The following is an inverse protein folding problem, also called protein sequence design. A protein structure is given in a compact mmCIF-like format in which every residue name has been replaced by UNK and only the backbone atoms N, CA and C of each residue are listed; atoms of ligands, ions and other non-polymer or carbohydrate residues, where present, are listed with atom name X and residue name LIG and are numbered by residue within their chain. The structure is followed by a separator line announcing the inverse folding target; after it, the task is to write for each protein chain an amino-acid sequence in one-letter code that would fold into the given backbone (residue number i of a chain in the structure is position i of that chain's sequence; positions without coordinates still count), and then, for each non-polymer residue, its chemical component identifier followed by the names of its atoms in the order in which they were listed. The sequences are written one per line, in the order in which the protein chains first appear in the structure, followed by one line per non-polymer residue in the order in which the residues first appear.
data_IF_796186767354
#
_entry.id   IF_796186767354
#
_cell.length_a   1.000
_cell.length_b   1.000
_cell.length_c   1.000
_cell.angle_alpha   90.00
_cell.angle_beta   90.00
_cell.angle_gamma   90.00
#
_symmetry.space_group_name_H-M   'P 1'
#
loop_
_entity.id
_entity.type
_entity.pdbx_description
1 polymer ?
#
# COMPACT_ATOMS: atom_id res chain seq x y z
N UNK A 1 -18.47 61.26 9.13
CA UNK A 1 -18.90 60.43 10.21
C UNK A 1 -19.68 59.19 9.34
N UNK A 2 -20.37 59.13 8.18
CA UNK A 2 -20.96 58.35 7.59
C UNK A 2 -20.17 57.56 6.11
N UNK A 3 -18.82 58.04 6.21
CA UNK A 3 -18.40 57.31 5.24
C UNK A 3 -17.18 56.47 5.02
N UNK A 4 -17.01 56.23 6.87
CA UNK A 4 -15.93 55.31 7.38
C UNK A 4 -16.33 53.78 7.66
N UNK A 5 -17.72 53.99 7.57
CA UNK A 5 -18.28 52.25 7.69
C UNK A 5 -18.76 51.50 6.71
N UNK A 6 -18.63 51.64 5.70
CA UNK A 6 -18.46 51.42 4.70
C UNK A 6 -17.17 50.41 4.00
N UNK A 7 -15.94 50.83 4.05
CA UNK A 7 -15.03 50.24 3.86
C UNK A 7 -14.34 49.18 4.24
N UNK A 8 -15.07 48.88 5.66
CA UNK A 8 -14.51 47.25 6.42
C UNK A 8 -15.34 46.13 6.28
N UNK A 9 -16.71 46.07 5.33
CA UNK A 9 -17.21 44.74 5.26
C UNK A 9 -17.33 44.02 4.19
N UNK A 10 -16.15 44.44 3.13
CA UNK A 10 -15.86 43.28 2.01
C UNK A 10 -14.71 43.08 1.83
N UNK A 11 -13.76 42.85 2.71
CA UNK A 11 -12.45 42.08 2.73
C UNK A 11 -13.36 40.58 4.07
N UNK A 12 -14.00 40.02 3.62
CA UNK A 12 -13.83 38.42 3.32
C UNK A 12 -13.43 38.21 2.25
N UNK A 13 -12.18 37.74 1.94
CA UNK A 13 -11.36 37.26 0.71
C UNK A 13 -11.80 35.79 0.92
N UNK A 14 -13.19 35.67 -0.23
CA UNK A 14 -13.28 34.18 -0.81
C UNK A 14 -11.63 33.66 -0.86
N UNK A 15 -10.98 32.81 0.37
CA UNK A 15 -10.47 32.07 0.26
C UNK A 15 -10.70 31.04 -1.38
N UNK A 16 -10.24 31.41 -2.71
CA UNK A 16 -10.19 30.56 -3.98
C UNK A 16 -9.37 29.21 -3.29
N UNK A 17 -10.00 28.25 -3.23
CA UNK A 17 -9.65 26.90 -2.83
C UNK A 17 -9.09 26.65 -4.22
N UNK A 18 -7.43 26.72 -4.21
CA UNK A 18 -7.14 26.46 -5.47
C UNK A 18 -7.18 24.81 -5.64
N UNK A 19 -8.14 24.72 -6.58
CA UNK A 19 -8.68 23.42 -7.06
C UNK A 19 -7.25 22.41 -7.11
N UNK A 20 -6.95 21.88 -6.42
CA UNK A 20 -5.75 20.58 -6.80
C UNK A 20 -6.38 20.21 -7.24
N UNK A 21 -5.24 20.20 -8.63
CA UNK A 21 -5.02 19.40 -10.37
C UNK A 21 -4.91 18.44 -10.12
N UNK A 22 -4.36 17.74 -9.08
CA UNK A 22 -3.57 16.13 -9.16
C UNK A 22 -4.87 15.41 -9.31
N UNK A 23 -4.14 14.17 -10.11
CA UNK A 23 -5.20 12.89 -10.24
C UNK A 23 -5.33 12.55 -9.09
N UNK A 24 -6.93 11.74 -9.03
CA UNK A 24 -7.04 10.88 -7.83
C UNK A 24 -6.05 10.18 -7.46
N UNK A 25 -5.36 9.67 -8.01
CA UNK A 25 -4.25 8.16 -7.29
C UNK A 25 -3.39 9.04 -7.12
N UNK A 26 -3.13 10.35 -7.75
CA UNK A 26 -1.94 11.43 -6.83
C UNK A 26 -2.12 12.10 -5.93
N UNK A 27 -3.30 11.95 -5.49
CA UNK A 27 -4.03 12.34 -4.11
C UNK A 27 -4.05 11.41 -2.72
N UNK A 28 -4.01 10.19 -3.59
CA UNK A 28 -4.49 9.21 -2.74
C UNK A 28 -3.71 8.03 -2.54
N UNK A 29 -2.75 8.01 -3.44
CA UNK A 29 -1.64 6.72 -3.91
C UNK A 29 -0.08 7.33 -3.66
N UNK A 30 0.31 6.40 -3.11
CA UNK A 30 2.02 6.84 -3.68
C UNK A 30 2.98 5.59 -4.05
N UNK A 31 3.82 6.18 -5.11
CA UNK A 31 4.25 5.40 -5.78
C UNK A 31 5.38 4.90 -5.37
N UNK A 32 5.05 3.68 -4.86
CA UNK A 32 6.27 2.69 -4.33
C UNK A 32 7.38 2.54 -5.67
N UNK A 33 7.39 2.04 -6.68
CA UNK A 33 8.25 2.37 -7.79
C UNK A 33 8.57 3.15 -7.94
N UNK A 34 8.05 4.45 -8.34
CA UNK A 34 9.15 5.55 -8.64
C UNK A 34 9.98 6.52 -6.99
N UNK A 35 9.61 5.92 -5.66
CA UNK A 35 10.33 5.87 -4.87
C UNK A 35 12.09 4.70 -4.79
N UNK A 36 11.39 3.91 -5.50
CA UNK A 36 12.48 2.76 -5.74
C UNK A 36 13.73 3.26 -6.89
N UNK A 37 13.05 4.08 -8.07
CA UNK A 37 14.06 4.34 -9.10
C UNK A 37 14.66 5.77 -8.11
N UNK A 38 14.53 6.59 -7.07
CA UNK A 38 14.56 7.30 -6.46
C UNK A 38 15.91 7.31 -5.40
N UNK A 39 16.19 5.60 -5.02
CA UNK A 39 17.14 5.30 -4.50
C UNK A 39 16.19 5.58 -2.73
N UNK A 40 14.75 6.26 -2.80
CA UNK A 40 14.43 6.63 -1.26
C UNK A 40 14.04 5.33 -0.79
N UNK A 41 13.76 3.94 -1.39
CA UNK A 41 13.57 3.02 -0.82
C UNK A 41 14.33 2.01 0.67
N UNK A 42 14.12 1.65 1.89
CA UNK A 42 15.18 0.93 2.23
C UNK A 42 15.78 -0.32 1.32
N UNK A 43 16.75 -0.81 1.43
CA UNK A 43 17.26 -2.28 1.23
C UNK A 43 16.54 -3.32 2.01
N UNK A 44 16.35 -4.29 0.99
CA UNK A 44 15.50 -5.56 1.79
C UNK A 44 16.11 -6.33 1.57
N UNK A 45 16.23 -7.07 2.70
CA UNK A 45 17.04 -8.73 3.07
C UNK A 45 16.42 -9.63 3.45
N UNK A 46 16.90 -10.46 2.58
CA UNK A 46 16.37 -11.67 3.29
C UNK A 46 14.50 -12.15 2.61
N UNK A 47 14.29 -11.81 1.68
CA UNK A 47 12.59 -11.89 1.18
C UNK A 47 12.73 -12.51 -0.52
N UNK A 48 13.52 -12.87 -0.59
CA UNK A 48 13.88 -13.15 -2.43
C UNK A 48 12.70 -13.93 -2.80
N UNK A 49 12.62 -15.04 -1.90
CA UNK A 49 11.61 -16.31 -2.17
C UNK A 49 9.91 -15.94 -2.02
N UNK A 50 9.89 -14.75 -1.42
CA UNK A 50 7.91 -14.38 -1.16
C UNK A 50 8.48 -13.27 -2.43
N UNK A 51 8.92 -12.28 -2.46
CA UNK A 51 9.21 -11.58 -3.99
C UNK A 51 8.90 -12.57 -5.12
N UNK A 52 9.68 -13.32 -5.19
CA UNK A 52 9.79 -14.28 -6.43
C UNK A 52 8.09 -14.79 -6.76
N UNK A 53 7.86 -15.20 -5.31
CA UNK A 53 6.29 -16.06 -5.16
C UNK A 53 5.64 -15.39 -5.55
N UNK A 54 5.62 -13.82 -5.62
CA UNK A 54 4.64 -12.27 -5.66
C UNK A 54 4.74 -12.33 -7.25
N UNK A 55 5.92 -12.46 -7.90
CA UNK A 55 6.22 -12.41 -9.11
C UNK A 55 5.30 -13.40 -10.40
N UNK A 56 6.02 -14.38 -9.86
CA UNK A 56 4.78 -15.89 -10.31
C UNK A 56 3.50 -15.68 -10.38
N UNK A 57 2.75 -14.74 -8.96
CA UNK A 57 1.39 -15.21 -8.94
C UNK A 57 0.88 -14.04 -9.86
N UNK A 58 1.29 -12.99 -9.76
CA UNK A 58 1.25 -11.72 -10.69
C UNK A 58 1.74 -12.15 -11.82
N UNK A 59 2.28 -12.57 -12.42
CA UNK A 59 2.59 -13.33 -14.08
C UNK A 59 1.20 -14.18 -14.41
N UNK A 60 0.47 -14.47 -13.58
CA UNK A 60 -0.71 -15.50 -13.98
C UNK A 60 -1.59 -15.18 -14.61
N UNK A 61 -2.81 -16.06 -15.16
CA UNK A 61 -4.22 -15.53 -16.01
C UNK A 61 -5.13 -15.36 -14.75
N UNK A 62 -5.16 -16.11 -14.23
CA UNK A 62 -6.13 -16.39 -12.97
C UNK A 62 -5.77 -16.14 -11.50
N UNK A 63 -6.19 -15.99 -10.61
CA UNK A 63 -5.87 -15.79 -9.43
C UNK A 63 -4.35 -14.99 -9.00
N UNK A 64 -4.24 -13.97 -9.81
CA UNK A 64 -3.19 -13.17 -9.93
C UNK A 64 -3.12 -11.79 -9.27
N UNK A 65 -3.75 -12.06 -7.83
CA UNK A 65 -3.37 -10.76 -7.16
C UNK A 65 -3.21 -11.82 -5.77
N UNK A 66 -1.49 -11.42 -5.83
CA UNK A 66 -1.08 -11.97 -4.79
C UNK A 66 -1.92 -11.15 -2.95
N UNK A 67 -2.22 -11.85 -1.53
CA UNK A 67 -2.62 -11.23 -0.89
C UNK A 67 -1.30 -12.00 0.67
N UNK A 68 -0.64 -10.89 1.03
CA UNK A 68 0.56 -10.69 1.69
C UNK A 68 -0.14 -11.40 3.20
N UNK A 69 0.03 -12.56 3.76
CA UNK A 69 -0.30 -12.80 5.34
C UNK A 69 0.75 -12.98 6.54
N UNK A 70 0.45 -12.41 7.04
CA UNK A 70 1.70 -12.30 8.28
C UNK A 70 1.16 -11.10 9.57
N UNK A 71 1.79 -11.78 10.70
CA UNK A 71 1.68 -11.13 11.96
C UNK A 71 1.66 -9.02 11.41
N UNK A 72 1.28 -8.00 12.49
CA UNK A 72 2.16 -6.66 12.55
C UNK A 72 3.34 -6.65 12.74
N UNK A 73 4.04 -6.14 11.78
CA UNK A 73 5.60 -5.74 11.85
C UNK A 73 6.55 -7.08 11.50
N UNK A 74 6.07 -7.94 10.80
CA UNK A 74 7.00 -9.43 10.12
C UNK A 74 7.34 -8.36 9.13
N UNK A 75 7.38 -7.28 8.42
CA UNK A 75 7.78 -6.94 7.20
C UNK A 75 7.25 -7.14 5.74
N UNK A 76 6.05 -7.11 5.56
CA UNK A 76 5.03 -7.15 4.62
C UNK A 76 5.23 -5.90 3.65
N UNK A 77 5.57 -4.91 4.04
CA UNK A 77 5.50 -3.49 3.81
C UNK A 77 7.38 -3.74 2.58
N UNK A 78 7.94 -4.31 3.64
CA UNK A 78 9.44 -4.37 3.08
C UNK A 78 9.50 -5.32 1.81
N UNK A 79 9.06 -6.28 1.87
CA UNK A 79 9.09 -7.31 0.85
C UNK A 79 7.93 -6.36 -0.68
N UNK A 80 7.26 -5.54 -0.02
CA UNK A 80 6.66 -4.70 -1.03
C UNK A 80 7.87 -3.98 -2.03
N UNK A 81 8.48 -3.29 -1.01
CA UNK A 81 9.41 -2.29 -1.34
C UNK A 81 10.55 -3.35 -2.06
N UNK A 82 11.19 -4.19 -1.77
CA UNK A 82 11.96 -4.86 -2.28
C UNK A 82 11.20 -5.87 -3.58
N UNK A 83 9.71 -6.18 -3.69
CA UNK A 83 9.65 -6.19 -5.04
C UNK A 83 9.46 -5.04 -6.10
N UNK A 84 9.19 -3.77 -5.82
CA UNK A 84 9.30 -2.13 -6.20
C UNK A 84 10.73 -2.50 -6.75
N UNK A 85 12.18 -2.82 -6.34
CA UNK A 85 13.06 -2.61 -6.31
C UNK A 85 13.28 -3.83 -7.57
N UNK A 86 13.01 -5.06 -7.73
CA UNK A 86 13.16 -5.92 -8.44
C UNK A 86 12.47 -5.73 -9.88
N UNK A 87 11.39 -4.70 -9.91
CA UNK A 87 10.91 -4.58 -11.04
C UNK A 87 11.59 -3.27 -11.90
N UNK A 88 11.99 -2.22 -10.99
CA UNK A 88 12.73 -1.00 -11.44
C UNK A 88 14.00 -1.61 -11.81
N UNK A 89 14.58 -2.46 -11.22
CA UNK A 89 16.41 -3.06 -12.21
C UNK A 89 15.91 -3.95 -13.20
N UNK A 90 14.63 -4.40 -13.49
CA UNK A 90 14.31 -4.97 -14.57
C UNK A 90 14.66 -6.70 -14.86
N UNK A 91 14.74 -7.03 -13.40
CA UNK A 91 14.98 -8.57 -12.91
C UNK A 91 13.81 -9.16 -12.90
N UNK A 92 12.47 -9.12 -13.74
CA UNK A 92 11.20 -9.46 -13.87
C UNK A 92 10.94 -10.20 -15.22
N UNK A 93 9.88 -10.87 -15.21
CA UNK A 93 9.35 -11.20 -16.57
C UNK A 93 8.14 -10.42 -17.73
N UNK A 94 8.05 -10.60 -18.60
CA UNK A 94 7.65 -9.11 -19.17
C UNK A 94 6.27 -8.81 -18.90
N UNK A 95 5.62 -9.90 -18.33
CA UNK A 95 4.23 -9.68 -17.47
C UNK A 95 4.42 -8.59 -16.44
N UNK A 96 5.33 -8.40 -15.92
CA UNK A 96 5.05 -7.71 -14.71
C UNK A 96 6.14 -6.66 -15.06
N UNK A 97 7.00 -6.25 -15.87
CA UNK A 97 8.35 -5.33 -16.79
C UNK A 97 7.34 -4.14 -16.79
N UNK A 98 8.12 -2.98 -16.49
CA UNK A 98 7.77 -1.69 -16.46
C UNK A 98 6.61 -1.64 -16.12
N UNK A 99 5.88 -1.98 -14.84
CA UNK A 99 4.64 -2.14 -14.27
C UNK A 99 5.21 -1.28 -12.84
N UNK A 100 4.19 -0.41 -12.93
CA UNK A 100 4.05 0.44 -11.31
C UNK A 100 3.11 -0.17 -10.38
N UNK A 101 3.66 0.38 -9.36
CA UNK A 101 3.05 -0.08 -7.58
C UNK A 101 3.04 1.05 -7.24
N UNK A 102 1.70 1.09 -7.01
CA UNK A 102 0.75 2.31 -6.34
C UNK A 102 0.01 1.64 -4.65
N UNK A 103 0.64 2.51 -3.65
CA UNK A 103 0.49 2.16 -2.47
C UNK A 103 -0.77 2.70 -1.94
N UNK A 104 -2.40 2.36 -1.53
CA UNK A 104 -3.31 3.30 -1.37
C UNK A 104 -3.31 3.43 -0.02
N UNK A 105 -3.34 4.70 0.11
CA UNK A 105 -3.68 5.86 1.36
C UNK A 105 -4.75 5.62 1.87
N UNK A 106 -5.40 4.91 2.83
CA UNK A 106 -6.78 4.38 3.23
C UNK A 106 -6.93 5.45 4.19
N UNK A 107 -6.28 6.00 5.44
CA UNK A 107 -6.18 7.27 6.09
C UNK A 107 -6.85 8.61 5.10
N UNK A 108 -5.62 8.78 4.42
CA UNK A 108 -5.82 9.75 3.58
C UNK A 108 -7.16 9.34 2.83
N UNK A 109 -7.90 8.87 1.94
CA UNK A 109 -9.12 8.82 1.83
C UNK A 109 -9.92 9.21 2.64
N UNK A 110 -9.94 8.37 4.31
CA UNK A 110 -11.29 9.14 4.47
C UNK A 110 -11.00 10.47 5.09
N UNK A 111 -9.66 11.22 5.53
CA UNK A 111 -9.57 12.13 6.08
C UNK A 111 -10.92 13.26 5.71
N UNK A 112 -11.20 13.76 6.49
CA UNK A 112 -11.97 15.58 5.84
C UNK A 112 -13.16 14.79 5.24
N UNK A 113 -13.38 13.48 5.24
CA UNK A 113 -14.73 12.81 4.90
C UNK A 113 -15.87 12.89 5.78
N UNK A 114 -17.05 13.63 5.19
CA UNK A 114 -18.05 14.15 5.97
C UNK A 114 -19.25 13.32 6.22
N UNK A 115 -19.10 12.55 5.48
CA UNK A 115 -20.33 11.68 4.50
C UNK A 115 -19.94 10.51 3.81
N UNK A 116 -20.29 9.04 3.95
CA UNK A 116 -19.82 8.22 3.58
C UNK A 116 -19.55 8.05 2.01
N UNK A 117 -20.38 8.66 1.35
CA UNK A 117 -20.63 9.37 -0.41
C UNK A 117 -19.21 9.81 -0.93
N UNK A 118 -18.45 10.28 0.11
CA UNK A 118 -17.18 11.44 -0.03
C UNK A 118 -16.54 10.38 -0.24
N UNK A 119 -16.02 9.67 0.25
CA UNK A 119 -15.02 8.20 0.43
C UNK A 119 -15.62 7.51 -0.55
N UNK A 120 -16.86 6.78 -0.55
CA UNK A 120 -17.36 5.94 -1.80
C UNK A 120 -16.50 6.44 -3.47
N UNK A 121 -16.61 8.04 -3.42
CA UNK A 121 -16.54 8.71 -4.95
C UNK A 121 -14.66 8.78 -4.81
N UNK A 122 -13.96 9.14 -3.55
CA UNK A 122 -12.85 9.38 -3.85
C UNK A 122 -11.76 7.71 -4.30
N UNK A 123 -12.32 6.56 -3.72
CA UNK A 123 -12.15 5.30 -3.75
C UNK A 123 -12.48 4.69 -5.47
N UNK A 124 -13.69 5.19 -5.67
CA UNK A 124 -13.91 4.47 -6.92
C UNK A 124 -13.11 5.75 -8.12
N UNK A 125 -12.65 7.23 -8.36
CA UNK A 125 -11.85 7.81 -8.69
C UNK A 125 -10.46 7.30 -8.62
N UNK A 126 -10.18 6.88 -7.48
CA UNK A 126 -8.79 6.39 -7.73
C UNK A 126 -8.88 4.52 -8.97
N UNK A 127 -10.13 3.83 -8.10
CA UNK A 127 -10.43 2.42 -8.61
C UNK A 127 -10.41 2.41 -10.61
N UNK A 128 -10.84 3.66 -10.86
CA UNK A 128 -11.49 4.14 -12.06
C UNK A 128 -10.53 4.55 -12.93
N UNK A 129 -8.78 5.60 -12.35
CA UNK A 129 -8.12 5.65 -13.31
C UNK A 129 -7.25 4.76 -13.02
N UNK A 130 -6.63 3.93 -11.94
CA UNK A 130 -6.14 3.00 -12.03
C UNK A 130 -5.90 1.98 -12.98
N UNK A 131 -7.33 1.53 -12.94
CA UNK A 131 -7.81 0.27 -13.91
C UNK A 131 -7.40 0.79 -15.48
N UNK A 132 -7.53 2.26 -16.11
CA UNK A 132 -7.20 2.24 -17.49
C UNK A 132 -5.81 2.33 -17.96
N UNK A 133 -4.70 2.20 -16.45
CA UNK A 133 -3.15 1.64 -16.65
C UNK A 133 -3.34 0.11 -16.21
N UNK A 134 -3.34 -0.46 -17.74
CA UNK A 134 -3.33 -1.65 -17.45
C UNK A 134 -2.07 -2.04 -17.01
N UNK A 135 -0.99 -1.44 -16.62
CA UNK A 135 0.13 -1.10 -16.16
C UNK A 135 0.64 -1.26 -14.44
N UNK A 136 -0.53 -0.66 -13.99
CA UNK A 136 -0.64 -0.20 -12.59
C UNK A 136 -0.75 -1.64 -11.45
N UNK A 137 -0.42 -2.09 -10.60
CA UNK A 137 -0.61 -2.53 -9.55
C UNK A 137 -0.94 -1.70 -8.39
N UNK A 138 -2.02 -2.32 -7.53
CA UNK A 138 -2.62 -1.90 -6.53
C UNK A 138 -2.15 -2.47 -5.22
N UNK A 139 -1.42 -1.78 -4.37
CA UNK A 139 -1.36 -2.13 -3.47
C UNK A 139 -2.15 -1.63 -2.06
N UNK A 140 -3.24 -2.39 -1.57
CA UNK A 140 -3.52 -2.29 -0.13
C UNK A 140 -3.37 -2.64 0.96
N UNK A 141 -3.24 -2.20 2.15
CA UNK A 141 -2.66 -2.32 3.15
C UNK A 141 -3.33 -2.41 3.79
N UNK A 142 -3.72 -3.28 5.22
CA UNK A 142 -4.91 -3.87 5.93
C UNK A 142 -6.51 -4.00 5.23
N UNK A 143 -6.48 -5.00 3.94
CA UNK A 143 -7.40 -5.31 3.17
C UNK A 143 -8.58 -5.38 3.32
N UNK A 144 -8.75 -6.23 4.66
CA UNK A 144 -9.80 -6.56 5.63
C UNK A 144 -10.43 -5.11 5.76
N UNK A 145 -10.13 -3.64 6.13
CA UNK A 145 -10.76 -2.78 6.34
C UNK A 145 -11.59 -2.21 5.12
N UNK A 146 -11.33 -2.40 4.06
CA UNK A 146 -12.18 -2.26 2.73
C UNK A 146 -13.02 -3.57 2.36
N UNK A 147 -12.56 -4.74 2.90
CA UNK A 147 -13.79 -5.70 2.05
C UNK A 147 -14.49 -6.36 3.58
N UNK A 148 -14.35 -5.54 4.90
CA UNK A 148 -14.80 -6.51 5.82
C UNK A 148 -15.94 -5.38 6.42
N UNK A 149 -15.71 -3.92 5.97
CA UNK A 149 -16.68 -2.82 6.33
C UNK A 149 -18.12 -2.59 5.94
N UNK A 150 -18.44 -4.07 5.13
CA UNK A 150 -20.14 -4.32 5.12
C UNK A 150 -20.58 -5.31 6.23
N UNK A 151 -20.09 -5.94 6.97
CA UNK A 151 -20.79 -6.74 7.92
C UNK A 151 -21.01 -5.93 9.72
N UNK A 152 -20.60 -4.72 9.71
CA UNK A 152 -21.14 -4.25 11.26
C UNK A 152 -21.88 -3.68 10.77
N UNK A 153 -22.57 -3.43 11.97
CA UNK A 153 -24.12 -2.78 12.23
C UNK A 153 -24.15 -1.17 12.31
N UNK A 154 -23.33 -0.74 12.46
CA UNK A 154 -22.88 0.85 12.61
C UNK A 154 -22.19 1.49 11.52
N UNK A 155 -22.74 1.12 10.44
CA UNK A 155 -22.83 2.23 9.25
C UNK A 155 -21.10 2.11 8.46
N UNK A 156 -20.20 1.33 8.75
CA UNK A 156 -19.06 1.17 8.41
C UNK A 156 -18.70 1.16 6.98
N UNK A 157 -18.41 2.08 6.30
CA UNK A 157 -17.84 2.15 4.58
C UNK A 157 -18.06 0.52 4.17
N UNK A 158 -18.83 -0.02 3.13
CA UNK A 158 -18.99 -0.78 2.32
C UNK A 158 -18.07 -0.81 0.79
N UNK A 159 -16.83 -0.29 1.11
CA UNK A 159 -16.08 -0.52 -0.09
C UNK A 159 -15.90 -1.31 -0.87
N UNK A 160 -15.73 -2.71 0.01
CA UNK A 160 -15.84 -3.79 -0.51
C UNK A 160 -17.18 -3.85 -1.61
N UNK A 161 -17.79 -3.91 -1.89
CA UNK A 161 -19.14 -3.06 -3.42
C UNK A 161 -18.33 -2.60 -3.97
N UNK A 162 -17.03 -1.51 -4.13
CA UNK A 162 -16.43 -1.01 -5.35
C UNK A 162 -14.92 -1.82 -5.54
N UNK A 163 -14.32 -2.33 -4.62
CA UNK A 163 -13.41 -3.28 -5.38
C UNK A 163 -13.86 -4.93 -5.20
N UNK A 164 -14.63 -5.48 -4.98
CA UNK A 164 -15.61 -7.10 -5.15
C UNK A 164 -15.58 -6.93 -6.93
N UNK A 165 -16.25 -5.79 -7.76
CA UNK A 165 -16.74 -5.99 -9.36
C UNK A 165 -15.31 -5.19 -9.82
N UNK A 166 -14.62 -4.72 -9.54
CA UNK A 166 -13.13 -4.90 -10.14
C UNK A 166 -12.05 -5.90 -9.95
N UNK A 167 -11.93 -6.36 -9.44
CA UNK A 167 -11.25 -8.02 -8.60
C UNK A 167 -12.39 -8.94 -9.83
N UNK A 168 -13.34 -9.08 -9.74
CA UNK A 168 -13.99 -9.89 -10.56
C UNK A 168 -14.18 -10.10 -12.11
N UNK A 169 -14.05 -8.55 -12.23
CA UNK A 169 -13.64 -8.51 -13.71
C UNK A 169 -12.38 -8.27 -14.41
N UNK A 170 -11.17 -8.81 -13.30
CA UNK A 170 -9.92 -8.77 -13.15
C UNK A 170 -9.15 -7.64 -14.29
N UNK A 171 -10.04 -6.89 -14.01
CA UNK A 171 -8.92 -5.41 -14.80
C UNK A 171 -8.44 -4.90 -14.07
N UNK A 172 -8.04 -4.97 -13.00
CA UNK A 172 -7.00 -4.23 -12.27
C UNK A 172 -6.30 -5.69 -11.45
N UNK A 173 -4.41 -5.48 -11.27
CA UNK A 173 -4.24 -6.43 -9.93
C UNK A 173 -3.65 -5.55 -9.12
N UNK A 174 -3.99 -6.54 -8.04
CA UNK A 174 -3.95 -6.14 -6.74
C UNK A 174 -3.39 -6.84 -5.90
N UNK A 175 -2.37 -6.68 -5.28
CA UNK A 175 -1.66 -6.66 -4.06
C UNK A 175 -2.25 -6.64 -2.19
N UNK A 176 -2.73 -7.00 -1.99
CA UNK A 176 -3.45 -7.39 -0.52
C UNK A 176 -2.38 -7.79 0.74
N UNK A 177 -2.27 -6.94 2.11
CA UNK A 177 -2.03 -7.25 2.98
C UNK A 177 -2.85 -7.42 4.25
N UNK A 178 -2.54 -8.69 4.99
CA UNK A 178 -3.46 -9.06 6.32
C UNK A 178 -2.93 -9.63 7.07
N UNK A 179 -3.78 -9.21 8.37
CA UNK A 179 -3.51 -10.90 9.25
C UNK A 179 -3.73 -12.24 8.59
N UNK A 180 -3.57 -13.04 9.42
CA UNK A 180 -3.73 -15.01 9.40
C UNK A 180 -5.39 -14.83 9.62
N UNK A 181 -5.42 -14.04 10.77
CA UNK A 181 -6.69 -14.30 11.66
C UNK A 181 -8.25 -13.27 10.52
N UNK A 182 -8.13 -12.16 10.31
CA UNK A 182 -8.70 -11.14 9.53
C UNK A 182 -8.85 -11.97 7.70
N UNK A 183 -7.74 -12.93 7.44
CA UNK A 183 -7.67 -13.32 5.90
C UNK A 183 -9.05 -14.48 5.63
N UNK A 184 -8.89 -15.53 7.24
CA UNK A 184 -9.76 -16.32 6.95
C UNK A 184 -11.18 -15.73 7.09
N UNK A 185 -11.27 -14.51 8.28
CA UNK A 185 -12.22 -13.61 8.63
C UNK A 185 -13.17 -13.23 7.36
N UNK A 186 -12.51 -12.73 6.21
CA UNK A 186 -12.51 -11.49 5.47
C UNK A 186 -12.89 -12.17 4.10
N UNK A 187 -11.92 -12.68 3.65
CA UNK A 187 -11.36 -13.49 2.62
C UNK A 187 -11.28 -14.60 2.26
N UNK A 188 -11.34 -15.29 3.07
CA UNK A 188 -11.39 -17.25 2.50
C UNK A 188 -12.56 -17.33 2.72
N UNK A 189 -13.34 -16.61 3.27
CA UNK A 189 -15.19 -16.87 3.70
C UNK A 189 -16.10 -16.25 2.34
N UNK A 190 -15.37 -15.61 1.66
CA UNK A 190 -16.00 -14.56 0.32
C UNK A 190 -15.61 -15.64 -0.82
N UNK A 191 -16.41 -16.39 -1.23
CA UNK A 191 -16.26 -16.79 -2.81
C UNK A 191 -15.55 -15.82 -3.74
N UNK A 192 -16.08 -14.68 -4.12
CA UNK A 192 -15.78 -13.90 -5.00
C UNK A 192 -14.44 -13.22 -4.60
N UNK A 193 -13.82 -13.65 -3.70
CA UNK A 193 -12.62 -12.85 -3.22
C UNK A 193 -11.64 -14.15 -3.09
N UNK A 194 -11.83 -15.13 -2.30
CA UNK A 194 -11.07 -16.18 -2.36
C UNK A 194 -10.79 -16.60 -3.89
N UNK A 195 -11.41 -16.96 -4.84
CA UNK A 195 -11.50 -17.00 -6.17
C UNK A 195 -10.43 -16.08 -6.91
N UNK A 196 -9.71 -14.91 -6.52
CA UNK A 196 -8.79 -13.97 -6.74
C UNK A 196 -7.40 -13.60 -6.18
N UNK A 197 -7.86 -14.09 -4.92
CA UNK A 197 -6.53 -14.20 -4.35
C UNK A 197 -5.47 -14.92 -3.88
N UNK A 198 -4.29 -15.23 -3.68
CA UNK A 198 -3.62 -15.72 -3.87
C UNK A 198 -2.34 -15.87 -2.14
N UNK A 199 -2.60 -16.48 -1.56
CA UNK A 199 -2.00 -16.56 -0.35
C UNK A 199 -0.56 -16.18 -0.33
N UNK A 200 0.14 -15.59 -0.09
CA UNK A 200 1.58 -15.55 0.26
C UNK A 200 1.79 -15.32 1.88
N UNK A 201 2.56 -16.40 2.66
CA UNK A 201 3.13 -16.23 3.62
C UNK A 201 3.82 -15.37 3.95
N UNK A 202 4.48 -14.74 5.13
CA UNK A 202 5.03 -13.70 5.53
C UNK A 202 5.64 -13.88 6.67
N UNK A 203 6.59 -14.93 7.31
CA UNK A 203 7.09 -15.15 8.58
C UNK A 203 7.88 -13.84 9.22
N UNK A 204 7.90 -14.39 10.49
CA UNK A 204 8.85 -13.54 11.40
C UNK A 204 10.15 -14.49 10.73
N UNK A 205 11.36 -13.20 10.42
CA UNK A 205 12.73 -13.45 10.24
C UNK A 205 13.64 -15.09 11.47
N UNK A 206 14.57 -15.59 10.91
CA UNK A 206 15.41 -16.41 12.09
C UNK A 206 16.19 -15.15 12.62
N UNK A 207 16.38 -15.59 13.95
CA UNK A 207 17.48 -14.74 14.49
C UNK A 207 18.60 -14.74 13.39
N UNK A 208 19.17 -15.28 12.71
CA UNK A 208 20.63 -15.07 11.74
C UNK A 208 19.90 -13.90 10.41
N UNK A 209 18.86 -14.43 10.20
CA UNK A 209 18.32 -13.41 9.49
C UNK A 209 17.79 -12.16 9.77
N UNK A 210 17.56 -11.84 10.80
CA UNK A 210 17.38 -10.60 11.88
C UNK A 210 18.84 -9.72 11.58
N UNK A 211 19.64 -10.49 11.97
CA UNK A 211 20.80 -10.25 12.43
C UNK A 211 21.36 -9.99 10.49
N UNK A 212 21.28 -10.14 9.98
CA UNK A 212 21.56 -10.00 8.33
C UNK A 212 20.78 -8.52 7.85
N UNK A 213 19.50 -8.80 8.10
CA UNK A 213 18.49 -7.58 8.51
C UNK A 213 19.10 -5.74 8.96
N UNK A 214 19.60 -6.09 10.51
CA UNK A 214 19.94 -4.84 10.98
C UNK A 214 21.69 -4.69 10.24
N UNK A 215 22.16 -5.75 9.71
CA UNK A 215 23.54 -5.11 8.99
C UNK A 215 23.97 -4.54 7.98
N UNK A 216 22.35 -4.99 7.16
CA UNK A 216 22.09 -4.05 5.83
C UNK A 216 21.61 -2.99 5.67
N UNK A 217 20.87 -2.58 7.23
CA UNK A 217 20.34 -1.51 7.29
C UNK A 217 21.11 -0.09 7.74
N UNK A 218 22.48 -1.36 8.85
CA UNK A 218 23.04 -0.31 9.68
C UNK A 218 23.61 0.62 9.16
N UNK A 219 24.31 0.96 8.07
CA UNK A 219 24.87 2.63 7.57
C UNK A 219 23.74 3.32 7.95
N UNK A 220 23.04 3.38 7.38
CA UNK A 220 21.74 4.50 7.54
C UNK A 220 21.52 5.01 8.91
N UNK A 221 20.87 4.13 9.76
CA UNK A 221 20.80 4.44 11.42
C UNK A 221 22.44 5.27 11.73
N UNK A 222 23.67 4.47 11.20
CA UNK A 222 25.03 5.40 11.84
C UNK A 222 25.00 6.37 10.76
N UNK A 223 24.11 7.03 9.85
CA UNK A 223 24.33 7.97 9.36
C UNK A 223 23.36 8.54 9.28
N UNK A 224 22.43 8.41 9.87
CA UNK A 224 21.07 9.50 10.27
C UNK A 224 21.61 9.80 11.86
N UNK A 225 21.99 8.93 13.17
CA UNK A 225 22.16 9.58 14.23
C UNK A 225 23.78 10.01 14.19
N UNK A 226 24.01 10.14 13.66
CA UNK A 226 25.77 10.15 13.64
C UNK A 226 26.62 9.39 14.90
N UNK A 227 26.15 7.85 14.46
CA UNK A 227 27.01 7.46 15.94
C UNK A 227 27.62 5.75 15.04
N UNK A 228 28.23 5.08 15.29
CA UNK A 228 28.62 3.92 15.19
C UNK A 228 28.56 2.90 15.90
N UNK A 229 27.82 1.70 15.15
CA UNK A 229 27.11 0.65 16.03
C UNK A 229 27.75 -0.51 15.73
N UNK A 230 28.21 -0.96 16.51
CA UNK A 230 29.39 -2.26 16.52
C UNK A 230 28.60 -3.62 16.36
N UNK A 231 29.21 -4.78 15.53
CA UNK A 231 28.90 -5.65 15.35
C UNK A 231 28.33 -6.70 16.94
N UNK A 232 28.84 -6.80 17.67
CA UNK A 232 28.45 -6.98 18.58
C UNK A 232 26.91 -6.46 19.43
N UNK A 233 26.69 -4.69 19.26
CA UNK A 233 25.44 -4.58 19.38
C UNK A 233 24.11 -4.74 18.34
N UNK A 234 24.55 -5.26 17.20
CA UNK A 234 23.44 -5.96 16.33
C UNK A 234 23.29 -7.14 16.69
N UNK A 235 23.98 -8.12 17.00
CA UNK A 235 23.90 -9.28 17.26
C UNK A 235 23.32 -9.45 19.65
N UNK A 236 23.60 -8.27 20.16
CA UNK A 236 22.53 -8.16 21.45
C UNK A 236 21.17 -8.06 21.28
N UNK A 237 21.23 -6.61 19.53
CA UNK A 237 19.90 -6.21 19.61
C UNK A 237 18.44 -7.01 19.28
N UNK A 238 18.94 -8.43 18.47
CA UNK A 238 18.64 -9.51 18.07
C UNK A 238 17.94 -10.61 19.40
N UNK A 239 19.45 -10.83 20.38
CA UNK A 239 18.92 -11.88 21.29
C UNK A 239 18.07 -11.34 23.00
N UNK A 240 17.62 -9.88 22.78
CA UNK A 240 17.11 -9.23 23.91
C UNK A 240 15.66 -9.09 23.45
#
# INVERSE_FOLDING_TARGET
LAADIKEKSFVHAEKVKEEDTRSAAEKYCKDITYLALQGKLDPVFNRDNEIERIIQILSRRTKNNPILIGEPGVGKSAVLDGLAQVITSGGVPDSVYGTRILSLDLPGLIAGTRYRGDFEERLKNVMDEVTRDNKTILFIDEIHNIVGAGATADGNMDAGEILKPVLARGSLRVIGATTAEEYTRYIEKDPALERRFQPVMIEEPSEEDAVKILYGIRNRYENHHKVKITDKAVEAAVKL
#
